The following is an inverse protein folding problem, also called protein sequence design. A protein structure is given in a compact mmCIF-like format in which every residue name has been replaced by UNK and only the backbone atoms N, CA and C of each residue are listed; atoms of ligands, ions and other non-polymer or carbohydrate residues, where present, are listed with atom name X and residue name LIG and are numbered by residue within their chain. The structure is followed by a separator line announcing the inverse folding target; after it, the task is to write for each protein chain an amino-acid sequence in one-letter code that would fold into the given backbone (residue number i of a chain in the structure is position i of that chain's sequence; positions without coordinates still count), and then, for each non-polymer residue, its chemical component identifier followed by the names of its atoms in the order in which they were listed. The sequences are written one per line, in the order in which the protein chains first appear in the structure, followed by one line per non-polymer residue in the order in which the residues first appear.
data_IF_971024309622
#
_entry.id   IF_971024309622
#
_cell.length_a   1.000
_cell.length_b   1.000
_cell.length_c   1.000
_cell.angle_alpha   90.00
_cell.angle_beta   90.00
_cell.angle_gamma   90.00
#
_symmetry.space_group_name_H-M   'P 1'
#
loop_
_entity.id
_entity.type
_entity.pdbx_description
1 polymer ?
#
# COMPACT_ATOMS: atom_id res chain seq x y z
N UNK A 1 17.52 11.83 -3.00
CA UNK A 1 16.93 11.48 -2.23
C UNK A 1 15.02 12.55 -2.26
N UNK A 2 15.23 13.73 -2.67
CA UNK A 2 14.48 14.58 -3.01
C UNK A 2 13.48 14.46 -3.64
N UNK A 3 14.02 13.41 -5.07
CA UNK A 3 12.98 12.60 -5.83
C UNK A 3 12.23 11.20 -5.44
N UNK A 4 12.91 10.73 -4.72
CA UNK A 4 12.08 9.49 -3.90
C UNK A 4 11.03 10.33 -2.84
N UNK A 5 10.78 11.31 -2.24
CA UNK A 5 9.91 12.06 -1.35
C UNK A 5 8.97 12.23 -2.38
N UNK A 6 9.25 13.08 -3.48
CA UNK A 6 7.84 13.44 -4.46
C UNK A 6 7.09 12.07 -4.83
N UNK A 7 8.10 10.91 -5.32
CA UNK A 7 7.21 9.80 -5.95
C UNK A 7 6.60 9.30 -5.04
N UNK A 8 7.05 9.45 -3.20
CA UNK A 8 6.14 8.76 -2.59
C UNK A 8 5.08 9.46 -2.47
N UNK A 9 5.21 10.64 -2.32
CA UNK A 9 4.09 11.66 -1.99
C UNK A 9 3.13 11.13 -3.08
N UNK A 10 3.35 11.15 -4.43
CA UNK A 10 2.86 11.10 -5.45
C UNK A 10 1.69 9.69 -5.65
N UNK A 11 2.59 8.84 -4.95
CA UNK A 11 2.18 7.51 -4.88
C UNK A 11 0.77 7.38 -3.82
N UNK A 12 1.57 8.57 -2.67
CA UNK A 12 0.56 8.13 -1.74
C UNK A 12 -0.85 9.17 -2.02
N UNK A 13 -0.88 10.59 -2.82
CA UNK A 13 -1.86 10.89 -3.42
C UNK A 13 -2.84 9.81 -4.70
N UNK A 14 -2.07 9.38 -5.22
CA UNK A 14 -2.61 8.37 -6.15
C UNK A 14 -3.55 7.56 -5.79
N UNK A 15 -2.73 6.98 -4.64
CA UNK A 15 -2.92 5.46 -4.09
C UNK A 15 -5.00 6.53 -2.85
N UNK A 16 -4.28 7.43 -2.36
CA UNK A 16 -5.71 7.94 -1.52
C UNK A 16 -7.02 7.88 -2.48
N UNK A 17 -6.42 8.64 -3.52
CA UNK A 17 -7.93 9.12 -4.80
C UNK A 17 -8.16 7.44 -5.37
N UNK A 18 -7.33 6.76 -5.36
CA UNK A 18 -7.48 5.21 -5.96
C UNK A 18 -8.86 4.71 -5.18
N UNK A 19 -8.52 4.65 -3.69
CA UNK A 19 -9.00 3.98 -2.38
C UNK A 19 -10.28 5.20 -1.42
N UNK A 20 -10.35 6.15 -2.57
CA UNK A 20 -11.65 7.09 -2.31
C UNK A 20 -12.72 6.32 -1.95
N UNK A 21 -12.75 6.06 -0.58
CA UNK A 21 -14.26 5.34 0.27
C UNK A 21 -13.61 4.58 0.85
N UNK A 22 -12.60 3.76 0.44
CA UNK A 22 -12.29 2.03 1.38
C UNK A 22 -11.61 2.27 2.96
N UNK A 23 -10.74 1.70 3.29
CA UNK A 23 -10.48 1.44 4.51
C UNK A 23 -8.72 2.13 4.49
N UNK A 24 -8.42 2.42 5.46
CA UNK A 24 -6.80 2.94 5.95
C UNK A 24 -5.83 1.80 5.45
N UNK A 25 -6.22 0.14 6.48
CA UNK A 25 -5.53 -1.05 5.92
C UNK A 25 -5.74 -1.12 4.55
N UNK A 26 -6.53 -0.64 3.29
CA UNK A 26 -6.39 -0.85 1.85
C UNK A 26 -5.31 -0.12 1.47
N UNK A 27 -5.47 1.04 1.75
CA UNK A 27 -4.27 2.45 1.44
C UNK A 27 -3.32 1.83 1.71
N UNK A 28 -3.13 1.56 3.28
CA UNK A 28 -1.53 1.25 4.18
C UNK A 28 -0.89 -0.29 3.20
N UNK A 29 -1.68 -1.08 3.00
CA UNK A 29 -1.17 -2.53 1.46
C UNK A 29 -1.02 -2.01 0.38
N UNK A 30 -1.78 -1.22 -0.37
CA UNK A 30 -1.46 -1.07 -1.63
C UNK A 30 -0.40 -0.07 -2.18
N UNK A 31 -0.35 1.11 -1.20
CA UNK A 31 0.81 2.09 -0.81
C UNK A 31 2.35 1.15 -0.65
N UNK A 32 2.03 0.69 0.41
CA UNK A 32 3.31 -0.11 0.96
C UNK A 32 3.62 -1.17 -0.62
N UNK A 33 2.97 -2.13 -1.08
CA UNK A 33 3.08 -3.02 -2.47
C UNK A 33 3.91 -1.94 -3.33
N UNK A 34 3.32 -0.79 -3.53
CA UNK A 34 4.01 -0.22 -4.63
C UNK A 34 5.77 0.52 -3.90
N UNK A 35 5.58 0.71 -2.76
CA UNK A 35 6.66 1.71 -2.70
C UNK A 35 7.76 0.29 -2.00
N UNK A 36 7.57 -0.95 -2.08
CA UNK A 36 8.18 -2.05 -2.24
C UNK A 36 9.19 -2.30 -3.24
N UNK A 37 8.41 -2.38 -4.22
CA UNK A 37 8.93 -2.24 -5.39
C UNK A 37 9.59 -1.43 -5.46
N UNK A 38 9.70 0.11 -5.62
CA UNK A 38 10.24 1.02 -5.78
C UNK A 38 11.74 1.13 -4.73
N UNK A 39 11.51 0.62 -3.64
CA UNK A 39 12.70 0.51 -2.90
C UNK A 39 13.60 -0.34 -3.21
N UNK A 40 12.85 -1.75 -3.78
CA UNK A 40 13.92 -2.70 -4.02
C UNK A 40 15.13 -2.94 -5.10
N UNK A 41 14.55 -1.22 -6.04
CA UNK A 41 15.16 -1.27 -7.07
C UNK A 41 16.18 0.03 -6.72
N UNK A 42 16.14 0.54 -5.52
CA UNK A 42 16.90 2.02 -4.98
C UNK A 42 18.29 1.28 -4.95
N UNK A 43 19.28 1.72 -4.73
CA UNK A 43 21.03 1.55 -4.44
C UNK A 43 20.76 0.92 -2.75
N UNK A 44 20.96 0.01 -2.27
CA UNK A 44 20.80 -0.60 -1.09
C UNK A 44 21.70 -0.08 0.21
N UNK A 45 22.41 1.36 -0.58
CA UNK A 45 23.05 2.66 0.97
C UNK A 45 21.64 3.19 1.24
N UNK A 46 20.37 3.62 -0.27
CA UNK A 46 19.69 4.36 -0.31
C UNK A 46 18.00 3.78 0.24
N UNK A 47 18.27 2.76 0.81
CA UNK A 47 16.67 1.82 0.44
C UNK A 47 16.50 2.03 2.22
N UNK A 48 17.48 2.08 3.11
CA UNK A 48 16.96 2.29 4.63
C UNK A 48 16.40 3.71 4.73
N UNK A 49 16.62 5.08 4.14
CA UNK A 49 16.39 6.13 3.78
C UNK A 49 14.90 6.31 3.18
N UNK A 50 15.11 5.23 2.24
CA UNK A 50 13.27 5.18 1.28
C UNK A 50 12.42 4.55 2.22
N UNK A 51 12.56 3.33 3.10
CA UNK A 51 11.89 2.88 4.08
C UNK A 51 11.31 3.86 5.15
N UNK A 52 12.25 4.71 5.47
CA UNK A 52 11.60 6.03 6.52
C UNK A 52 10.67 6.94 6.12
N UNK A 53 11.17 7.46 4.92
CA UNK A 53 10.27 8.48 4.17
C UNK A 53 8.83 7.77 3.94
N UNK A 54 9.21 6.34 3.76
CA UNK A 54 7.77 5.77 3.16
C UNK A 54 7.18 5.43 4.43
N UNK A 55 7.30 5.42 5.47
CA UNK A 55 6.81 4.87 7.04
C UNK A 55 6.15 5.83 7.01
N UNK A 56 6.54 7.59 6.87
CA UNK A 56 5.59 8.72 7.55
C UNK A 56 4.33 8.63 6.47
N UNK A 57 4.41 7.69 5.12
CA UNK A 57 3.42 7.79 4.78
C UNK A 57 2.29 6.71 4.76
N UNK A 58 2.47 5.59 5.99
CA UNK A 58 1.89 4.71 5.82
C UNK A 58 2.29 3.09 5.37
N UNK A 59 3.73 2.96 4.91
CA UNK A 59 4.32 2.30 4.54
C UNK A 59 4.51 1.30 5.83
N UNK A 60 4.14 0.07 5.66
CA UNK A 60 4.10 -1.36 6.70
C UNK A 60 5.41 -2.32 5.72
N UNK A 61 6.17 -1.96 6.25
CA UNK A 61 7.79 -3.23 6.36
C UNK A 61 7.53 -4.60 6.38
N UNK A 62 6.98 -4.75 7.39
CA UNK A 62 6.37 -6.33 7.91
C UNK A 62 5.58 -6.56 6.65
N UNK A 63 5.65 -7.86 5.97
CA UNK A 63 5.03 -8.57 4.66
C UNK A 63 3.98 -9.40 5.91
N UNK A 64 3.76 -9.92 6.60
CA UNK A 64 3.01 -10.39 7.61
C UNK A 64 1.77 -9.48 8.13
N UNK A 65 2.09 -8.18 8.28
CA UNK A 65 1.19 -6.86 8.38
C UNK A 65 0.80 -6.55 7.53
N UNK A 66 1.20 -6.43 6.32
CA UNK A 66 0.70 -5.72 4.94
C UNK A 66 0.31 -6.71 4.70
N UNK A 67 0.01 -7.96 4.42
CA UNK A 67 -1.16 -9.06 4.00
C UNK A 67 -2.08 -9.35 4.94
N UNK A 68 -2.38 -9.01 6.18
CA UNK A 68 -3.20 -9.02 7.22
C UNK A 68 -4.64 -8.95 6.78
N UNK A 69 -5.17 -9.91 6.43
CA UNK A 69 -6.54 -10.28 5.92
C UNK A 69 -7.53 -8.91 6.51
N UNK A 70 -8.55 -8.28 5.84
CA UNK A 70 -9.46 -7.15 6.37
C UNK A 70 -10.26 -7.45 7.26
N UNK A 71 -10.13 -9.00 8.27
CA UNK A 71 -11.19 -9.72 8.42
C UNK A 71 -12.12 -10.84 7.65
N UNK A 72 -13.04 -11.55 7.97
CA UNK A 72 -13.91 -12.13 7.64
C UNK A 72 -15.20 -11.85 6.58
N UNK A 73 -15.48 -11.53 5.67
CA UNK A 73 -16.33 -11.28 4.75
C UNK A 73 -15.72 -9.97 3.82
N UNK A 74 -14.73 -9.43 4.15
CA UNK A 74 -14.17 -8.28 3.28
C UNK A 74 -13.43 -9.01 2.21
N UNK A 75 -13.56 -8.16 1.25
CA UNK A 75 -12.63 -9.02 -0.44
C UNK A 75 -11.51 -8.47 0.00
N UNK A 76 -10.26 -9.34 0.17
CA UNK A 76 -8.87 -8.96 0.10
C UNK A 76 -8.28 -7.62 -0.86
N UNK A 77 -8.87 -7.80 -1.68
CA UNK A 77 -8.20 -7.20 -3.34
C UNK A 77 -8.68 -5.71 -2.52
N UNK A 78 -9.93 -5.39 -2.01
CA UNK A 78 -10.74 -4.22 -2.15
C UNK A 78 -11.54 -3.41 -0.73
N UNK A 79 -11.08 -4.09 0.30
CA UNK A 79 -11.42 -3.91 0.88
C UNK A 79 -13.33 -3.98 1.00
N UNK A 80 -13.73 -3.98 0.24
CA UNK A 80 -15.51 -3.90 0.20
C UNK A 80 -15.58 -5.28 0.63
N UNK A 81 -17.49 -5.29 1.31
CA UNK A 81 -17.87 -6.81 1.56
C UNK A 81 -17.69 -8.02 0.40
N UNK A 82 -17.47 -8.86 0.48
CA UNK A 82 -16.38 -9.95 -0.55
C UNK A 82 -18.23 -10.00 -1.58
N UNK A 83 -19.85 -9.96 -0.75
CA UNK A 83 -20.94 -10.55 -1.42
C UNK A 83 -21.05 -8.98 -2.93
N UNK A 84 -20.78 -7.62 -2.08
CA UNK A 84 -20.65 -6.81 -3.14
C UNK A 84 -19.86 -6.29 -3.91
N UNK A 85 -18.36 -7.27 -3.69
CA UNK A 85 -17.06 -6.94 -4.38
C UNK A 85 -17.18 -7.84 -6.46
N UNK A 86 -17.07 -6.75 -6.94
CA UNK A 86 -17.06 -7.22 -8.21
C UNK A 86 -15.69 -7.73 -8.72
N UNK A 87 -14.72 -7.84 -7.90
CA UNK A 87 -13.00 -8.18 -8.60
C UNK A 87 -12.94 -9.36 -9.03
N UNK A 88 -14.05 -10.49 -8.86
CA UNK A 88 -13.80 -11.65 -9.68
C UNK A 88 -13.56 -12.60 -8.61
N UNK A 89 -12.63 -12.45 -7.57
CA UNK A 89 -12.06 -13.51 -6.94
C UNK A 89 -12.94 -14.16 -5.70
N UNK A 90 -14.41 -13.64 -5.16
CA UNK A 90 -15.24 -13.90 -4.59
C UNK A 90 -16.21 -15.05 -5.02
N UNK A 91 -16.78 -16.48 -5.14
CA UNK A 91 -17.72 -17.19 -5.11
C UNK A 91 -18.93 -16.15 -5.58
#
# INVERSE_FOLDING_TARGET
MEKFRADAERLAEAEMRATAGATFELYARQFSEQCARYIDRLDPNLQRYAVVIANDHGYVEDEEERYADFGADLCSLTGIDEQYCHCGRHP
#
